data_IF_980941258320
#
_entry.id   IF_980941258320
#
_cell.length_a   1.000
_cell.length_b   1.000
_cell.length_c   1.000
_cell.angle_alpha   90.00
_cell.angle_beta   90.00
_cell.angle_gamma   90.00
#
_symmetry.space_group_name_H-M   'P 1'
#
loop_
_entity.id
_entity.type
_entity.pdbx_description
1 polymer ?
#
# COMPACT_ATOMS: atom_id res chain seq x y z
N UNK A 1 -8.41 -3.83 23.12
CA UNK A 1 -7.91 -2.91 22.43
C UNK A 1 -6.93 -3.25 21.16
N UNK A 2 -8.01 -3.15 19.41
CA UNK A 2 -7.69 -2.93 18.53
C UNK A 2 -6.14 -3.02 18.31
N UNK A 3 -5.01 -4.27 18.12
CA UNK A 3 -4.29 -4.19 17.12
C UNK A 3 -4.42 -3.70 15.29
N UNK A 4 -4.54 -2.11 15.46
CA UNK A 4 -4.25 -1.92 13.84
C UNK A 4 -2.85 -1.99 13.40
N UNK A 5 -2.81 -3.40 12.71
CA UNK A 5 -1.54 -3.28 11.70
C UNK A 5 -1.65 -2.75 11.15
N UNK A 6 -1.01 -1.21 10.81
CA UNK A 6 -1.25 -0.04 9.72
C UNK A 6 0.16 -0.66 9.08
N UNK A 7 0.74 -1.52 8.25
CA UNK A 7 1.89 -1.35 8.06
C UNK A 7 1.78 -0.06 6.70
N UNK A 8 2.51 0.74 7.42
CA UNK A 8 2.62 1.65 5.82
C UNK A 8 4.13 1.56 5.71
N UNK A 9 4.06 1.73 4.33
CA UNK A 9 5.25 1.52 3.83
C UNK A 9 5.62 2.55 2.83
N UNK A 10 6.65 2.67 2.37
CA UNK A 10 7.60 3.45 1.50
C UNK A 10 7.85 2.96 -0.03
N UNK A 11 6.89 3.48 -1.22
CA UNK A 11 7.36 2.78 -2.41
C UNK A 11 8.59 3.70 -3.09
N UNK A 12 9.16 3.42 -4.40
CA UNK A 12 9.89 4.32 -4.85
C UNK A 12 8.53 4.28 -6.69
N UNK A 13 8.05 5.07 -6.93
CA UNK A 13 7.34 4.70 -8.10
C UNK A 13 8.20 5.36 -9.29
N UNK A 14 8.07 4.54 -10.70
CA UNK A 14 8.20 4.92 -12.12
C UNK A 14 7.08 5.65 -12.92
N UNK A 15 6.60 6.56 -12.56
CA UNK A 15 5.44 7.42 -13.13
C UNK A 15 4.73 8.27 -12.19
N UNK A 16 3.57 8.80 -13.06
CA UNK A 16 3.09 10.09 -12.32
C UNK A 16 2.32 8.96 -11.30
N UNK A 17 1.59 9.38 -10.33
CA UNK A 17 0.86 8.76 -9.18
C UNK A 17 -0.27 9.82 -8.47
N UNK A 18 -1.12 9.51 -7.72
CA UNK A 18 -1.65 10.59 -7.25
C UNK A 18 -2.27 10.44 -5.94
N UNK A 19 -2.72 11.01 -4.68
CA UNK A 19 -3.03 10.42 -4.23
C UNK A 19 -4.48 9.99 -3.88
N UNK A 20 -4.38 9.18 -3.05
CA UNK A 20 -6.09 7.72 -2.91
C UNK A 20 -5.87 6.73 -4.32
N UNK A 21 -5.09 6.86 -5.01
CA UNK A 21 -5.22 5.42 -5.57
C UNK A 21 -4.81 4.18 -5.09
N UNK A 22 -5.34 3.54 -5.74
CA UNK A 22 -4.94 2.08 -5.36
C UNK A 22 -4.21 1.53 -6.03
N UNK A 23 -3.01 0.73 -5.12
CA UNK A 23 -1.72 0.23 -5.76
C UNK A 23 -1.78 -1.45 -5.52
N UNK A 24 -1.17 -2.59 -5.89
CA UNK A 24 -1.23 -3.84 -5.58
C UNK A 24 0.22 -4.07 -5.81
N UNK A 25 0.63 -4.90 -4.66
CA UNK A 25 2.29 -4.72 -3.99
C UNK A 25 2.35 -6.67 -4.20
N UNK A 26 2.87 -6.54 -5.27
CA UNK A 26 3.01 -8.23 -5.70
C UNK A 26 4.14 -8.74 -4.96
N UNK A 27 4.09 -9.57 -3.69
CA UNK A 27 5.47 -10.15 -3.28
C UNK A 27 5.51 -11.60 -3.33
N UNK A 28 6.31 -12.26 -4.19
CA UNK A 28 6.37 -13.36 -4.35
C UNK A 28 5.50 -14.71 -4.82
N UNK A 29 4.28 -13.66 -5.40
CA UNK A 29 3.12 -14.57 -5.93
C UNK A 29 1.63 -14.34 -4.87
N UNK A 30 1.91 -13.32 -3.59
CA UNK A 30 1.12 -12.82 -2.79
C UNK A 30 1.17 -11.39 -3.52
N UNK A 31 -0.58 -11.08 -4.13
CA UNK A 31 -0.83 -9.76 -4.36
C UNK A 31 -1.62 -9.42 -2.97
N UNK A 32 -1.12 -8.42 -2.53
CA UNK A 32 -1.29 -6.86 -1.59
C UNK A 32 -2.07 -5.67 -2.62
N UNK A 33 -3.29 -5.63 -1.72
CA UNK A 33 -3.88 -4.04 -2.31
C UNK A 33 -3.51 -3.02 -1.71
N UNK A 34 -3.37 -1.92 -1.86
CA UNK A 34 -2.69 -1.01 -0.78
C UNK A 34 -3.09 0.36 -1.27
N UNK A 35 -3.67 1.70 -0.63
CA UNK A 35 -3.97 2.80 -1.28
C UNK A 35 -2.68 3.56 -1.02
N UNK A 36 -2.65 4.79 -2.05
CA UNK A 36 -1.55 5.81 -1.98
C UNK A 36 -2.29 6.37 -0.81
N UNK A 37 -1.31 7.45 -0.03
CA UNK A 37 -1.89 7.81 0.91
C UNK A 37 -1.05 9.39 1.02
N UNK A 38 -0.18 9.33 0.85
CA UNK A 38 0.69 10.63 0.52
C UNK A 38 2.08 10.75 -0.72
N UNK A 39 2.06 11.17 -1.63
CA UNK A 39 3.22 11.22 -2.96
C UNK A 39 4.50 12.37 -2.21
N UNK A 40 5.84 12.07 -2.57
CA UNK A 40 6.71 12.66 -2.11
C UNK A 40 7.74 13.08 -3.47
N UNK A 41 6.99 13.35 -4.27
CA UNK A 41 8.10 13.34 -6.00
C UNK A 41 7.78 12.08 -6.07
N UNK A 42 8.77 10.92 -6.06
CA UNK A 42 9.37 9.98 -6.96
C UNK A 42 9.21 8.76 -5.77
N UNK A 43 8.34 9.17 -4.06
CA UNK A 43 8.66 8.35 -3.25
C UNK A 43 6.76 8.36 -2.63
N UNK A 44 6.12 7.37 -2.48
CA UNK A 44 5.00 6.96 -2.16
C UNK A 44 4.95 6.50 -1.31
N UNK A 45 3.94 6.98 0.03
CA UNK A 45 3.39 6.61 1.32
C UNK A 45 2.15 5.46 0.99
N UNK A 46 2.17 4.47 1.13
CA UNK A 46 1.31 3.31 0.76
C UNK A 46 0.38 2.96 2.13
N UNK A 47 -0.68 2.47 2.47
CA UNK A 47 -1.09 2.32 3.35
C UNK A 47 -1.91 0.61 2.77
N UNK A 48 -1.13 -0.72 3.29
CA UNK A 48 -1.57 -1.94 2.72
C UNK A 48 -2.65 -2.22 3.49
N UNK A 49 -3.75 -2.68 2.95
CA UNK A 49 -5.20 -3.53 3.31
C UNK A 49 -4.61 -4.77 3.81
N UNK A 50 -4.27 -5.53 4.80
CA UNK A 50 -4.68 -6.84 5.31
C UNK A 50 -6.07 -7.27 4.30
N UNK A 51 -5.95 -8.26 3.78
CA UNK A 51 -7.29 -9.00 3.62
C UNK A 51 -6.90 -10.09 4.67
N UNK A 52 -7.45 -10.49 5.51
CA UNK A 52 -8.31 -11.01 6.71
C UNK A 52 -9.25 -12.38 5.77
N UNK A 53 -8.67 -13.16 4.93
CA UNK A 53 -9.46 -14.40 4.55
C UNK A 53 -9.95 -14.71 5.72
N UNK A 54 -10.93 -14.64 6.60
CA UNK A 54 -11.16 -15.71 7.37
C UNK A 54 -11.29 -17.05 6.87
N UNK A 55 -10.32 -17.62 7.53
CA UNK A 55 -11.14 -19.56 8.04
C UNK A 55 -12.26 -19.66 8.14
#
# INVERSE_FOLDING_TARGET
>A
MQASLVNHGIVDVDGPVSQNEICHINLGGVKLTAEVIKVLGSKVYTQVFEKHQGT
#
